data_IF_256561768150
#
_entry.id   IF_256561768150
#
_cell.length_a   1.000
_cell.length_b   1.000
_cell.length_c   1.000
_cell.angle_alpha   90.00
_cell.angle_beta   90.00
_cell.angle_gamma   90.00
#
_symmetry.space_group_name_H-M   'P 1'
#
loop_
_entity.id
_entity.type
_entity.pdbx_description
1 polymer ?
#
# COMPACT_ATOMS: atom_id res chain seq x y z
N UNK A 1 -29.54 -26.73 -25.19
CA UNK A 1 -28.93 -25.91 -24.13
C UNK A 1 -27.68 -25.18 -24.92
N UNK A 2 -27.26 -24.17 -25.23
CA UNK A 2 -26.66 -23.44 -26.09
C UNK A 2 -24.71 -23.37 -25.00
N UNK A 3 -24.00 -23.98 -26.09
CA UNK A 3 -22.29 -24.04 -25.27
C UNK A 3 -22.45 -22.34 -25.50
N UNK A 4 -22.82 -21.59 -26.05
CA UNK A 4 -22.56 -20.16 -25.80
C UNK A 4 -22.72 -19.78 -24.49
N UNK A 5 -23.65 -20.05 -23.61
CA UNK A 5 -24.35 -19.78 -22.69
C UNK A 5 -23.10 -20.05 -21.45
N UNK A 6 -22.57 -21.34 -21.57
CA UNK A 6 -21.70 -21.72 -20.64
C UNK A 6 -20.24 -21.04 -21.05
N UNK A 7 -19.88 -20.67 -22.28
CA UNK A 7 -18.74 -19.56 -22.35
C UNK A 7 -18.71 -18.63 -21.69
N UNK A 8 -19.95 -17.52 -22.07
CA UNK A 8 -20.27 -16.40 -21.29
C UNK A 8 -20.10 -16.51 -19.66
N UNK A 9 -20.63 -17.55 -18.93
CA UNK A 9 -20.26 -17.53 -17.27
C UNK A 9 -18.70 -18.02 -17.40
N UNK A 10 -17.72 -18.69 -17.83
CA UNK A 10 -16.99 -19.08 -17.52
C UNK A 10 -15.59 -17.76 -18.14
N UNK A 11 -16.00 -16.97 -18.94
CA UNK A 11 -15.38 -15.63 -19.54
C UNK A 11 -15.45 -14.34 -18.41
N UNK A 12 -16.85 -14.19 -17.61
CA UNK A 12 -16.65 -13.57 -16.32
C UNK A 12 -15.88 -13.81 -14.96
N UNK A 13 -15.42 -15.33 -14.98
CA UNK A 13 -14.58 -15.73 -13.57
C UNK A 13 -13.53 -15.90 -13.63
N UNK A 14 -12.70 -15.42 -15.54
CA UNK A 14 -11.36 -14.99 -16.10
C UNK A 14 -10.81 -13.72 -16.19
N UNK A 15 -12.57 -12.54 -15.54
CA UNK A 15 -11.46 -11.52 -15.34
C UNK A 15 -11.29 -10.41 -16.79
N UNK A 16 -11.11 -11.37 -18.01
CA UNK A 16 -11.00 -10.31 -19.09
C UNK A 16 -12.44 -9.99 -19.58
N UNK A 17 -12.43 -8.49 -19.36
CA UNK A 17 -13.56 -7.79 -19.64
C UNK A 17 -13.52 -6.99 -21.39
N UNK A 18 -13.64 -7.96 -22.02
CA UNK A 18 -13.53 -6.88 -23.43
C UNK A 18 -15.11 -5.79 -23.54
N UNK A 19 -14.76 -4.87 -23.41
CA UNK A 19 -16.00 -3.64 -23.51
C UNK A 19 -16.86 -3.90 -24.92
N UNK A 20 -18.29 -4.17 -24.69
CA UNK A 20 -18.63 -4.33 -25.71
C UNK A 20 -18.57 -4.17 -26.81
N UNK A 21 -18.60 -2.58 -26.97
CA UNK A 21 -18.22 -2.20 -28.71
C UNK A 21 -17.18 -3.43 -29.19
N UNK A 22 -16.43 -4.30 -29.02
CA UNK A 22 -15.22 -5.11 -29.17
C UNK A 22 -15.85 -6.40 -30.04
N UNK A 23 -17.21 -6.95 -29.27
CA UNK A 23 -17.62 -7.86 -29.23
C UNK A 23 -18.32 -7.73 -30.81
N UNK A 24 -19.17 -6.87 -31.27
CA UNK A 24 -19.43 -6.14 -32.05
C UNK A 24 -19.07 -6.38 -33.04
N UNK A 25 -17.55 -5.97 -33.66
CA UNK A 25 -16.78 -6.10 -34.63
C UNK A 25 -15.79 -7.58 -34.85
N UNK A 26 -16.17 -8.15 -34.11
CA UNK A 26 -15.53 -9.78 -34.43
C UNK A 26 -16.70 -10.46 -35.00
N UNK A 27 -17.78 -10.04 -34.99
CA UNK A 27 -19.02 -11.08 -35.83
C UNK A 27 -18.73 -10.85 -37.09
N UNK A 28 -18.32 -10.23 -37.86
CA UNK A 28 -17.73 -10.07 -39.44
C UNK A 28 -16.44 -10.98 -39.64
N UNK A 29 -15.60 -11.21 -39.35
CA UNK A 29 -14.58 -12.30 -39.43
C UNK A 29 -14.23 -13.31 -39.04
N UNK A 30 -15.17 -13.76 -38.20
CA UNK A 30 -15.25 -15.40 -37.63
C UNK A 30 -16.02 -16.29 -38.15
N UNK A 31 -15.96 -17.05 -39.17
CA UNK A 31 -15.91 -18.03 -40.06
C UNK A 31 -14.94 -18.55 -41.02
N UNK A 32 -14.12 -18.95 -39.74
CA UNK A 32 -12.76 -19.99 -39.99
C UNK A 32 -12.19 -20.44 -39.17
N UNK A 33 -12.59 -19.99 -37.46
CA UNK A 33 -11.83 -21.08 -36.42
C UNK A 33 -12.09 -21.97 -36.34
N UNK A 34 -11.46 -22.82 -36.85
CA UNK A 34 -11.30 -24.58 -36.59
C UNK A 34 -11.16 -25.03 -34.56
N UNK A 35 -11.73 -25.31 -33.76
CA UNK A 35 -11.65 -25.13 -32.40
C UNK A 35 -10.87 -25.97 -32.18
N UNK A 36 -10.19 -27.44 -32.95
CA UNK A 36 -8.60 -27.69 -33.02
C UNK A 36 -7.67 -26.76 -33.24
N UNK A 37 -7.42 -25.65 -33.92
CA UNK A 37 -6.50 -25.06 -34.15
C UNK A 37 -6.22 -23.89 -33.05
N UNK A 38 -7.24 -23.87 -32.44
CA UNK A 38 -7.65 -22.75 -31.26
C UNK A 38 -7.34 -23.39 -29.87
N UNK A 39 -7.88 -24.53 -29.84
CA UNK A 39 -7.05 -26.03 -28.80
C UNK A 39 -5.49 -25.32 -28.78
N UNK A 40 -5.06 -25.43 -29.57
CA UNK A 40 -3.55 -25.96 -30.46
C UNK A 40 -2.53 -24.49 -29.99
N UNK A 41 -3.32 -23.68 -30.27
CA UNK A 41 -2.62 -22.15 -30.19
C UNK A 41 -3.31 -21.74 -28.82
N UNK A 42 -4.02 -22.18 -27.59
CA UNK A 42 -4.25 -22.03 -26.47
C UNK A 42 -3.03 -22.96 -25.17
N UNK A 43 -3.25 -24.04 -26.19
CA UNK A 43 -2.11 -24.50 -25.15
C UNK A 43 -0.89 -24.68 -25.48
N UNK A 44 -0.22 -24.32 -26.87
CA UNK A 44 1.24 -23.23 -27.14
C UNK A 44 1.36 -22.20 -26.37
N UNK A 45 0.27 -21.65 -26.27
CA UNK A 45 0.50 -19.87 -25.47
C UNK A 45 0.90 -20.25 -24.29
N UNK A 46 -0.36 -21.33 -23.13
CA UNK A 46 -0.19 -21.62 -22.23
C UNK A 46 1.41 -22.64 -21.84
N UNK A 47 2.36 -23.24 -22.78
CA UNK A 47 3.18 -23.64 -22.62
C UNK A 47 4.56 -22.63 -22.89
N UNK A 48 4.07 -22.35 -23.53
CA UNK A 48 5.31 -20.49 -23.62
C UNK A 48 4.94 -19.63 -22.63
N UNK A 49 3.66 -19.63 -21.84
CA UNK A 49 3.66 -19.11 -20.88
C UNK A 49 4.43 -19.50 -19.33
N UNK A 50 4.34 -21.14 -19.53
CA UNK A 50 5.18 -21.49 -18.30
C UNK A 50 6.75 -21.71 -18.32
N UNK A 51 7.01 -21.77 -19.49
CA UNK A 51 8.42 -21.56 -19.89
C UNK A 51 9.21 -20.60 -19.79
N UNK A 52 8.44 -19.31 -19.77
CA UNK A 52 8.59 -18.13 -19.49
C UNK A 52 8.73 -17.52 -17.96
N UNK A 53 7.69 -18.52 -17.12
CA UNK A 53 7.54 -18.06 -16.05
C UNK A 53 8.37 -19.19 -15.24
N UNK A 54 9.78 -18.77 -15.18
CA UNK A 54 10.48 -19.52 -13.83
C UNK A 54 10.11 -18.79 -12.82
N UNK A 55 9.19 -19.45 -11.88
CA UNK A 55 9.14 -18.38 -10.49
C UNK A 55 9.94 -17.69 -10.17
N UNK A 56 11.12 -18.19 -9.60
CA UNK A 56 12.22 -17.82 -9.23
C UNK A 56 12.56 -16.69 -9.44
N UNK A 57 13.05 -16.13 -10.63
CA UNK A 57 13.87 -15.25 -11.78
C UNK A 57 12.46 -14.03 -11.42
N UNK A 58 11.16 -14.03 -11.62
CA UNK A 58 10.70 -13.12 -11.31
C UNK A 58 10.89 -12.18 -10.11
N UNK A 59 10.25 -13.84 -9.32
CA UNK A 59 10.01 -12.98 -7.72
C UNK A 59 11.93 -12.07 -7.32
N UNK A 60 12.88 -12.00 -7.74
CA UNK A 60 14.41 -11.43 -7.56
C UNK A 60 14.17 -10.30 -8.18
N UNK A 61 13.34 -10.06 -9.26
CA UNK A 61 13.73 -8.71 -9.94
C UNK A 61 12.41 -7.81 -9.99
N UNK A 62 11.16 -8.25 -9.43
CA UNK A 62 10.08 -7.95 -8.61
C UNK A 62 9.87 -7.17 -7.37
N UNK A 63 10.62 -7.98 -6.34
CA UNK A 63 11.77 -7.80 -5.23
C UNK A 63 12.64 -6.94 -5.07
N UNK A 64 13.52 -6.71 -6.14
CA UNK A 64 14.47 -6.04 -6.30
C UNK A 64 14.05 -4.33 -6.84
N UNK A 65 12.96 -4.67 -7.66
CA UNK A 65 12.41 -3.34 -7.82
C UNK A 65 11.10 -2.38 -7.04
N UNK A 66 10.92 -3.28 -5.90
CA UNK A 66 9.88 -3.21 -4.59
C UNK A 66 10.76 -2.44 -3.49
N UNK A 67 12.46 -3.33 -3.68
CA UNK A 67 12.79 -2.73 -2.22
C UNK A 67 13.77 -1.40 -2.76
N UNK A 68 13.49 -1.24 -4.16
CA UNK A 68 13.92 0.49 -4.69
C UNK A 68 13.25 1.32 -4.15
N UNK A 69 11.77 0.99 -3.77
CA UNK A 69 10.56 1.92 -3.46
C UNK A 69 10.19 1.21 -2.44
N UNK A 70 10.63 1.04 -1.52
CA UNK A 70 10.64 0.85 0.15
C UNK A 70 10.09 2.04 0.64
N UNK A 71 8.73 2.26 1.39
CA UNK A 71 8.70 3.46 2.04
C UNK A 71 9.89 3.84 3.28
N UNK A 72 9.59 5.03 3.77
CA UNK A 72 10.83 5.98 4.00
C UNK A 72 10.39 5.77 5.42
N UNK A 73 9.95 4.12 6.18
CA UNK A 73 9.29 3.76 7.10
C UNK A 73 9.93 3.64 8.67
N UNK A 74 9.54 4.09 9.52
CA UNK A 74 9.95 3.59 10.75
C UNK A 74 10.35 2.08 10.89
N UNK A 75 12.18 1.72 11.58
CA UNK A 75 11.55 0.28 12.10
C UNK A 75 11.56 -0.34 13.12
N UNK A 76 9.61 -0.49 12.97
CA UNK A 76 9.17 -1.13 14.22
C UNK A 76 8.88 -2.79 14.24
N UNK A 77 8.50 -3.30 15.31
CA UNK A 77 8.11 -4.55 14.96
C UNK A 77 6.69 -4.72 14.73
N UNK A 78 6.23 -5.85 13.54
CA UNK A 78 4.90 -6.06 13.55
C UNK A 78 3.97 -6.59 14.47
N UNK A 79 3.18 -6.08 14.96
CA UNK A 79 2.17 -6.24 15.54
C UNK A 79 2.00 -7.68 15.44
N UNK A 80 1.71 -8.63 16.30
CA UNK A 80 0.93 -10.47 16.76
C UNK A 80 -0.12 -10.10 15.87
N UNK A 81 -0.98 -9.36 16.58
CA UNK A 81 -2.48 -9.57 16.18
C UNK A 81 -3.42 -7.73 16.80
N UNK A 82 -4.07 -7.43 15.90
CA UNK A 82 -5.06 -6.29 16.00
C UNK A 82 -5.23 -5.45 17.42
N UNK A 83 -4.84 -6.18 18.51
CA UNK A 83 -5.01 -5.72 19.92
C UNK A 83 -3.82 -4.75 20.09
N UNK A 84 -2.91 -4.99 19.25
CA UNK A 84 -1.48 -4.35 19.42
C UNK A 84 -1.34 -3.32 18.14
N UNK A 85 -2.46 -2.83 17.59
CA UNK A 85 -3.02 -1.67 16.56
C UNK A 85 -3.16 -0.57 17.29
N UNK A 86 -2.50 0.21 16.79
CA UNK A 86 -3.34 2.02 17.08
C UNK A 86 -4.54 2.23 17.08
N UNK A 87 -5.24 1.65 16.14
CA UNK A 87 -6.42 1.79 15.63
C UNK A 87 -7.60 0.31 16.58
N UNK A 88 -8.13 1.04 17.33
CA UNK A 88 -9.23 -0.37 17.97
C UNK A 88 -10.38 -0.74 17.05
N UNK A 89 -10.34 -2.20 16.87
CA UNK A 89 -11.28 -2.80 16.33
C UNK A 89 -11.02 -3.19 14.80
N UNK A 90 -9.31 -2.47 14.74
CA UNK A 90 -9.31 -2.55 13.22
C UNK A 90 -9.87 -4.32 12.21
N UNK A 91 -9.95 -4.88 12.86
CA UNK A 91 -10.46 -6.14 11.85
C UNK A 91 -12.25 -5.90 11.66
N UNK A 92 -12.62 -5.25 12.04
CA UNK A 92 -14.33 -4.86 12.19
C UNK A 92 -14.22 -3.57 11.15
N UNK A 93 -13.60 -2.72 10.90
CA UNK A 93 -13.85 -1.76 10.28
C UNK A 93 -13.34 -1.71 8.52
N UNK A 94 -14.08 -0.81 8.17
CA UNK A 94 -14.49 -0.93 6.80
C UNK A 94 -13.16 0.09 6.01
N UNK A 95 -12.77 0.07 5.00
CA UNK A 95 -11.45 1.34 4.18
C UNK A 95 -11.82 2.31 4.61
N UNK A 96 -12.95 2.99 4.40
CA UNK A 96 -13.05 4.36 4.99
C UNK A 96 -12.84 4.80 6.56
N UNK A 97 -13.68 4.05 7.06
CA UNK A 97 -13.43 4.27 8.33
C UNK A 97 -11.63 3.89 8.87
N UNK A 98 -10.91 2.92 8.24
CA UNK A 98 -9.52 2.81 8.79
C UNK A 98 -9.13 3.75 8.30
N UNK A 99 -8.84 4.42 6.68
CA UNK A 99 -8.88 6.06 6.41
C UNK A 99 -9.07 7.31 7.17
N UNK A 100 -10.00 6.99 7.93
CA UNK A 100 -10.29 8.26 8.82
C UNK A 100 -9.13 8.18 10.03
N UNK A 101 -9.38 6.96 10.78
CA UNK A 101 -8.26 6.50 11.76
C UNK A 101 -7.02 6.64 11.28
N UNK A 102 -6.71 6.71 10.33
CA UNK A 102 -4.92 6.84 9.95
C UNK A 102 -4.27 8.27 10.40
N UNK A 103 -5.59 9.14 10.61
CA UNK A 103 -5.27 10.74 10.18
C UNK A 103 -5.22 10.89 12.00
N UNK A 104 -3.58 11.64 12.09
CA UNK A 104 -3.01 11.78 13.70
C UNK A 104 -2.21 10.64 14.33
N UNK A 105 -2.21 9.85 13.24
CA UNK A 105 -1.22 8.70 13.97
C UNK A 105 0.15 9.07 13.44
N UNK A 106 1.28 8.65 14.26
CA UNK A 106 2.78 8.78 14.46
C UNK A 106 3.03 8.23 13.29
N UNK A 107 4.25 8.47 12.80
CA UNK A 107 4.93 7.52 11.49
C UNK A 107 5.47 6.40 12.50
N UNK A 108 5.40 6.11 13.84
CA UNK A 108 5.78 4.51 14.24
C UNK A 108 4.43 3.90 14.10
N UNK A 109 3.71 4.30 14.13
CA UNK A 109 1.96 3.97 14.75
C UNK A 109 1.59 3.60 12.95
N UNK A 110 1.86 4.53 12.28
CA UNK A 110 1.56 4.08 10.47
C UNK A 110 2.35 2.91 10.26
N UNK A 111 3.48 2.60 10.61
CA UNK A 111 3.91 1.83 10.52
C UNK A 111 3.99 0.38 10.87
N UNK A 112 3.28 0.01 12.37
CA UNK A 112 2.77 -0.94 12.74
C UNK A 112 1.76 -1.36 12.32
N UNK A 113 0.49 -0.30 11.25
CA UNK A 113 -0.40 -0.35 10.60
C UNK A 113 -0.15 -0.90 9.01
N UNK A 114 0.65 -0.57 8.45
CA UNK A 114 1.36 -1.30 7.48
C UNK A 114 1.84 -2.79 7.33
N UNK A 115 2.67 -2.92 8.82
CA UNK A 115 2.94 -4.24 8.72
C UNK A 115 2.05 -4.78 8.78
N UNK A 116 0.94 -4.66 9.93
CA UNK A 116 -0.02 -5.54 10.07
C UNK A 116 -1.12 -5.66 8.78
N UNK A 117 -1.48 -4.73 8.03
CA UNK A 117 -2.56 -4.88 6.89
C UNK A 117 -1.26 -5.81 6.24
N UNK A 118 0.11 -5.29 5.83
CA UNK A 118 0.76 -6.13 4.73
C UNK A 118 0.52 -7.71 4.59
N UNK A 119 0.84 -8.17 6.05
CA UNK A 119 0.80 -9.94 6.57
C UNK A 119 -0.83 -10.31 6.58
N UNK A 120 -1.64 -9.59 6.56
CA UNK A 120 -3.07 -9.91 6.91
C UNK A 120 -4.19 -9.82 5.54
N UNK A 121 -4.47 -8.80 5.79
CA UNK A 121 -5.81 -8.81 4.62
C UNK A 121 -5.40 -8.16 3.37
N UNK A 122 -3.93 -7.46 3.29
CA UNK A 122 -3.09 -6.66 2.07
C UNK A 122 -4.00 -6.18 1.47
N UNK A 123 -5.15 -5.26 2.03
CA UNK A 123 -5.82 -4.39 1.04
C UNK A 123 -5.26 -3.38 0.62
N UNK A 124 -4.81 -2.86 -0.47
CA UNK A 124 -3.93 -1.80 -1.19
C UNK A 124 -4.27 -0.70 -0.97
N UNK A 125 -5.26 -0.24 -1.47
CA UNK A 125 -6.19 1.20 -0.85
C UNK A 125 -5.35 1.54 0.75
N UNK A 126 -5.86 0.62 1.70
CA UNK A 126 -5.17 0.94 3.06
C UNK A 126 -3.56 1.59 2.85
N UNK A 127 -2.54 0.18 2.64
CA UNK A 127 -1.45 0.10 2.10
C UNK A 127 -0.90 1.30 1.39
N UNK A 128 -1.43 2.12 0.28
CA UNK A 128 -1.25 2.95 -0.21
C UNK A 128 -1.58 4.45 0.64
N UNK A 129 -3.10 4.26 1.43
CA UNK A 129 -2.95 5.69 2.26
C UNK A 129 -2.41 5.57 3.26
N UNK A 130 -1.67 4.18 3.75
CA UNK A 130 -0.35 4.62 4.60
C UNK A 130 0.88 4.94 4.06
N UNK A 131 1.08 4.62 2.84
CA UNK A 131 2.36 5.30 2.19
C UNK A 131 2.44 6.62 1.99
N UNK A 132 1.21 7.10 1.99
CA UNK A 132 0.90 8.35 1.33
C UNK A 132 0.91 9.52 2.88
N UNK A 133 0.95 8.61 4.14
CA UNK A 133 1.33 9.90 4.94
C UNK A 133 2.70 9.11 6.25
N UNK A 134 3.40 8.73 5.08
CA UNK A 134 4.66 8.70 5.72
C UNK A 134 5.81 9.98 5.14
N UNK A 135 6.01 10.63 6.25
CA UNK A 135 7.25 11.79 5.47
C UNK A 135 8.50 11.61 6.34
N UNK A 136 9.27 12.82 5.63
CA UNK A 136 10.53 12.19 6.54
C UNK A 136 10.58 13.64 7.34
N UNK A 137 10.89 13.21 8.37
CA UNK A 137 10.96 14.23 9.80
C UNK A 137 12.13 14.40 9.53
N UNK A 138 12.61 15.99 9.91
CA UNK A 138 13.77 16.69 10.42
C UNK A 138 14.56 15.87 11.21
N UNK A 139 13.73 15.19 12.28
CA UNK A 139 14.59 14.48 13.35
C UNK A 139 14.58 12.86 13.17
N UNK A 140 15.14 12.02 13.12
CA UNK A 140 15.11 10.12 13.03
C UNK A 140 14.87 9.97 14.07
N UNK A 141 13.60 8.88 13.76
CA UNK A 141 13.55 8.24 15.16
C UNK A 141 12.57 9.19 16.39
N UNK A 142 11.94 10.77 15.66
CA UNK A 142 11.37 11.72 16.73
C UNK A 142 10.29 11.25 17.62
N UNK A 143 9.18 10.22 17.11
CA UNK A 143 8.40 9.20 17.96
C UNK A 143 8.85 8.52 18.94
N UNK A 144 9.87 8.17 19.31
CA UNK A 144 10.85 7.69 20.11
C UNK A 144 11.61 8.27 21.04
N UNK A 145 11.35 9.70 20.89
CA UNK A 145 12.34 10.36 21.68
C UNK A 145 11.64 11.42 22.97
N UNK A 146 12.48 10.95 23.88
CA UNK A 146 11.94 12.12 25.21
C UNK A 146 12.24 13.85 25.03
N UNK A 147 11.09 14.42 25.96
CA UNK A 147 10.67 15.68 25.69
C UNK A 147 12.03 16.47 26.32
N UNK A 148 13.53 15.34 26.76
CA UNK A 148 14.62 16.09 27.09
C UNK A 148 15.14 16.00 25.72
N UNK A 149 15.14 14.49 25.36
CA UNK A 149 16.32 14.13 24.00
C UNK A 149 15.80 15.24 22.72
N UNK A 150 14.66 15.44 22.90
CA UNK A 150 14.10 16.25 21.36
C UNK A 150 14.26 17.51 21.65
N UNK A 151 14.39 18.30 22.92
CA UNK A 151 15.15 19.78 23.62
C UNK A 151 16.08 20.02 23.18
N UNK A 152 17.13 19.25 23.42
CA UNK A 152 18.56 18.75 22.94
C UNK A 152 18.94 18.83 21.68
N UNK A 153 17.55 18.33 20.62
CA UNK A 153 18.14 18.48 19.06
C UNK A 153 17.83 19.36 18.57
N UNK A 154 16.42 20.69 19.18
CA UNK A 154 15.88 21.65 18.42
C UNK A 154 17.07 22.44 18.31
N UNK A 155 18.06 22.35 19.08
CA UNK A 155 19.35 24.01 18.80
C UNK A 155 19.89 23.65 17.33
N UNK A 156 19.88 22.30 16.38
CA UNK A 156 20.53 22.21 15.92
C UNK A 156 19.30 22.36 14.62
N UNK A 157 18.22 22.53 14.47
CA UNK A 157 17.65 22.75 13.29
C UNK A 157 17.30 24.19 12.71
N UNK A 158 16.83 23.74 11.54
CA UNK A 158 16.47 25.21 10.73
C UNK A 158 15.16 25.77 10.44
N UNK A 159 14.53 27.02 10.84
CA UNK A 159 12.95 27.62 11.18
C UNK A 159 12.44 26.31 9.82
N UNK A 160 12.88 25.90 9.16
CA UNK A 160 11.94 25.40 7.89
C UNK A 160 11.60 23.78 8.77
N UNK A 161 12.64 23.24 9.42
CA UNK A 161 12.65 21.97 10.13
C UNK A 161 11.78 22.57 11.37
N UNK A 162 12.26 23.37 12.51
CA UNK A 162 11.22 23.29 13.18
C UNK A 162 9.93 23.39 13.14
N UNK A 163 9.33 23.94 12.14
CA UNK A 163 7.98 24.86 11.64
C UNK A 163 7.59 23.41 10.90
N UNK A 164 8.15 22.67 10.20
CA UNK A 164 7.59 21.04 10.35
C UNK A 164 7.22 19.93 10.92
N UNK A 165 8.53 19.87 12.00
CA UNK A 165 8.32 19.16 13.53
C UNK A 165 6.96 19.82 14.24
N UNK A 166 6.85 21.19 14.16
CA UNK A 166 6.08 21.70 14.85
C UNK A 166 4.72 21.34 14.56
N UNK A 167 4.28 21.55 13.50
CA UNK A 167 2.99 21.05 12.86
C UNK A 167 2.74 19.71 12.80
N UNK A 168 4.09 18.39 12.27
CA UNK A 168 3.74 17.50 13.32
C UNK A 168 3.20 16.92 14.50
N UNK A 169 4.08 17.41 15.17
CA UNK A 169 4.02 17.17 16.57
C UNK A 169 2.37 17.56 17.02
N UNK A 170 1.95 18.83 16.54
CA UNK A 170 0.41 19.36 16.50
C UNK A 170 -0.72 18.38 15.77
N UNK A 171 -0.43 18.20 15.04
CA UNK A 171 -0.97 17.09 14.20
C UNK A 171 -1.22 15.72 15.10
N UNK A 172 -0.46 15.26 15.99
CA UNK A 172 0.17 13.67 16.14
C UNK A 172 0.02 13.97 17.84
N UNK A 173 1.20 13.56 18.58
CA UNK A 173 0.87 13.47 20.05
C UNK A 173 0.78 15.02 20.57
N UNK A 174 0.55 16.28 20.09
CA UNK A 174 0.25 17.32 20.95
C UNK A 174 0.71 17.63 22.23
N UNK A 175 2.24 17.06 22.36
CA UNK A 175 3.07 17.19 23.85
C UNK A 175 3.06 19.08 24.27
N UNK A 176 2.16 19.21 24.68
CA UNK A 176 1.95 20.86 25.04
C UNK A 176 3.32 21.60 25.62
N UNK A 177 4.75 21.10 26.40
CA UNK A 177 5.74 21.56 26.50
C UNK A 177 6.86 21.51 24.90
N UNK A 178 6.47 20.57 24.08
CA UNK A 178 6.80 20.66 23.18
C UNK A 178 7.06 21.50 21.98
N UNK A 179 5.72 21.69 21.85
CA UNK A 179 5.02 22.51 21.01
C UNK A 179 5.57 24.34 21.52
N UNK A 180 5.36 24.30 22.80
CA UNK A 180 5.85 25.64 23.56
C UNK A 180 7.37 25.77 23.06
N UNK A 181 8.37 24.72 23.32
CA UNK A 181 9.47 24.99 23.21
C UNK A 181 9.43 25.39 21.47
N UNK A 182 8.96 24.72 20.80
CA UNK A 182 9.26 24.83 19.34
C UNK A 182 8.63 26.00 19.12
N UNK A 183 7.55 26.48 19.42
CA UNK A 183 6.78 27.78 19.04
C UNK A 183 8.10 29.07 20.11
N UNK A 184 8.50 28.99 21.11
CA UNK A 184 9.16 29.78 21.41
C UNK A 184 10.87 29.88 20.80
N UNK A 185 11.04 29.17 20.14
CA UNK A 185 12.08 29.17 18.87
C UNK A 185 11.79 29.54 17.72
N UNK A 186 10.81 29.82 17.11
CA UNK A 186 9.60 30.28 15.72
C UNK A 186 9.66 31.86 16.30
N UNK A 187 9.52 32.49 17.60
CA UNK A 187 8.99 33.67 17.79
C UNK A 187 10.12 34.53 17.25
#
# INVERSE_FOLDING_TARGET
MDTMEKVKNRALEIGVYLPLGAYSKIKESVTDIDAEGLKKRYQDFVDRGENRVRPNKIRKRVGAVAAQVAPKMPRVAAPADAKGLPISGYEQLTVGEIRARLNGLTQTDLAKVYKYERANQNRSTVLETIESKFIELPMPTYDALTVDEIGARLDGLTEKELSALRRYEADTKARATILERMDAKLA
#
